data_IF_970358825749
#
_entry.id   IF_970358825749
#
_cell.length_a   1.000
_cell.length_b   1.000
_cell.length_c   1.000
_cell.angle_alpha   90.00
_cell.angle_beta   90.00
_cell.angle_gamma   90.00
#
_symmetry.space_group_name_H-M   'P 1'
#
loop_
_entity.id
_entity.type
_entity.pdbx_description
1 polymer ?
#
# COMPACT_ATOMS: atom_id res chain seq x y z
N UNK A 1 2.95 13.20 -1.67
CA UNK A 1 2.31 12.99 -0.53
C UNK A 1 1.22 13.62 -0.95
N UNK A 2 0.01 13.68 -1.93
CA UNK A 2 -1.01 14.48 -2.17
C UNK A 2 -2.21 13.99 -1.61
N UNK A 3 -3.22 15.43 -0.87
CA UNK A 3 -4.36 14.97 -0.53
C UNK A 3 -4.58 14.40 1.11
N UNK A 4 -3.21 15.10 1.64
CA UNK A 4 -3.14 14.25 3.13
C UNK A 4 -4.60 15.16 3.56
N UNK A 5 -5.38 13.94 4.51
CA UNK A 5 -6.34 14.46 5.23
C UNK A 5 -6.23 13.49 6.98
N UNK A 6 -6.09 13.92 8.04
CA UNK A 6 -6.39 13.20 9.42
C UNK A 6 -7.60 13.32 9.59
N UNK A 7 -7.69 11.53 10.01
CA UNK A 7 -9.36 11.48 10.47
C UNK A 7 -9.19 10.64 12.34
N UNK A 8 -9.78 11.40 12.42
CA UNK A 8 -9.79 11.57 14.60
C UNK A 8 -11.52 10.90 15.06
N UNK A 9 -11.65 10.64 15.97
CA UNK A 9 -12.90 10.18 16.60
C UNK A 9 -12.71 11.12 17.94
N UNK A 10 -13.64 11.43 18.56
CA UNK A 10 -14.06 12.41 19.64
C UNK A 10 -13.25 11.41 20.53
N UNK A 11 -12.94 10.20 20.68
CA UNK A 11 -12.44 9.58 21.74
C UNK A 11 -11.95 10.82 22.72
N UNK A 12 -11.27 10.10 23.98
CA UNK A 12 -10.86 10.80 25.07
C UNK A 12 -8.83 10.24 24.51
N UNK A 13 -8.47 9.40 23.26
CA UNK A 13 -7.35 9.26 23.26
C UNK A 13 -7.10 10.13 21.92
N UNK A 14 -5.81 10.57 21.82
CA UNK A 14 -5.97 11.31 21.26
C UNK A 14 -4.83 10.51 19.38
N UNK A 15 -5.69 9.06 19.55
CA UNK A 15 -5.83 8.00 18.40
C UNK A 15 -6.30 8.90 16.63
N UNK A 16 -5.22 8.92 15.88
CA UNK A 16 -6.11 8.98 14.57
C UNK A 16 -5.34 8.29 13.56
N UNK A 17 -5.65 8.92 12.29
CA UNK A 17 -5.48 7.95 11.23
C UNK A 17 -4.88 8.93 9.77
N UNK A 18 -3.78 9.02 9.42
CA UNK A 18 -3.17 9.40 8.40
C UNK A 18 -4.16 8.89 6.76
N UNK A 19 -4.38 9.54 5.98
CA UNK A 19 -5.39 9.45 4.68
C UNK A 19 -4.25 10.48 3.43
N UNK A 20 -3.95 9.45 2.70
CA UNK A 20 -2.93 10.23 1.37
C UNK A 20 -2.53 9.09 0.35
N UNK A 21 -2.43 9.93 -0.58
CA UNK A 21 -2.52 9.80 -2.06
C UNK A 21 -0.69 9.40 -1.68
N UNK A 22 -0.32 8.04 -2.11
CA UNK A 22 1.18 7.81 -2.26
C UNK A 22 1.60 8.08 -4.00
N UNK A 23 2.40 8.39 -4.18
CA UNK A 23 2.52 8.51 -5.70
C UNK A 23 4.01 7.82 -5.89
N UNK A 24 3.92 7.00 -6.47
CA UNK A 24 5.48 6.11 -6.78
C UNK A 24 5.84 6.42 -8.42
N UNK A 25 7.16 7.21 -8.88
CA UNK A 25 7.40 7.36 -10.05
C UNK A 25 9.11 6.00 -10.25
N UNK A 26 8.24 5.25 -11.18
CA UNK A 26 9.78 4.64 -11.67
C UNK A 26 9.93 5.41 -13.43
N UNK A 27 11.65 5.11 -13.56
CA UNK A 27 11.99 6.06 -14.68
C UNK A 27 12.64 5.11 -15.85
N UNK A 28 12.98 5.17 -16.91
CA UNK A 28 13.38 4.06 -18.15
C UNK A 28 12.96 2.61 -17.74
N UNK A 29 11.77 2.34 -17.37
CA UNK A 29 11.45 1.02 -17.31
C UNK A 29 11.33 -0.27 -17.88
N UNK A 30 11.77 -1.20 -18.15
CA UNK A 30 12.11 -1.72 -19.58
C UNK A 30 11.44 -3.49 -19.07
N UNK A 31 11.13 -3.73 -18.32
CA UNK A 31 10.16 -4.86 -18.09
C UNK A 31 8.62 -4.92 -18.56
N UNK A 32 8.00 -5.91 -18.03
CA UNK A 32 6.97 -6.39 -17.56
C UNK A 32 6.50 -5.34 -16.55
N UNK A 33 5.66 -4.78 -16.66
CA UNK A 33 4.47 -3.89 -15.69
C UNK A 33 4.10 -4.51 -14.55
N UNK A 34 3.67 -6.07 -14.47
CA UNK A 34 3.01 -6.72 -13.83
C UNK A 34 3.92 -7.43 -13.08
N UNK A 35 5.96 -7.10 -13.01
CA UNK A 35 6.43 -7.49 -12.07
C UNK A 35 6.60 -6.43 -11.39
N UNK A 36 6.29 -5.07 -11.63
CA UNK A 36 5.94 -4.16 -10.45
C UNK A 36 4.52 -3.95 -9.53
N UNK A 37 3.70 -4.44 -10.20
CA UNK A 37 1.98 -4.58 -9.85
C UNK A 37 2.10 -5.75 -9.04
N UNK A 38 2.40 -6.69 -9.29
CA UNK A 38 2.38 -7.96 -8.29
C UNK A 38 2.95 -7.80 -6.71
N UNK A 39 4.32 -6.99 -6.62
CA UNK A 39 4.77 -7.04 -5.23
C UNK A 39 3.97 -5.95 -4.42
N UNK A 40 3.87 -4.44 -4.92
CA UNK A 40 2.59 -3.81 -4.57
C UNK A 40 1.35 -4.59 -4.50
N UNK A 41 0.78 -5.11 -4.95
CA UNK A 41 -0.93 -5.50 -4.81
C UNK A 41 -0.57 -7.01 -3.36
N UNK A 42 0.90 -7.53 -3.37
CA UNK A 42 0.94 -8.52 -2.58
C UNK A 42 1.23 -7.65 -1.05
N UNK A 43 1.74 -6.54 -0.96
CA UNK A 43 1.63 -5.58 0.00
C UNK A 43 0.27 -4.70 0.61
N UNK A 44 -0.33 -4.52 -0.82
CA UNK A 44 -1.89 -4.18 -0.26
C UNK A 44 -2.69 -4.77 0.20
N UNK A 45 -2.93 -6.47 -0.13
CA UNK A 45 -3.55 -7.59 0.20
C UNK A 45 -3.59 -7.77 1.90
N UNK A 46 -1.53 -7.67 2.35
CA UNK A 46 -1.80 -7.47 3.65
C UNK A 46 -1.44 -6.29 5.12
N UNK A 47 -1.78 -5.06 3.67
CA UNK A 47 -1.26 -3.88 5.09
C UNK A 47 -2.66 -3.55 4.85
N UNK A 48 -3.54 -3.24 3.53
CA UNK A 48 -4.48 -2.14 3.26
C UNK A 48 -5.83 -3.00 2.40
N UNK A 49 -6.73 -4.33 3.59
CA UNK A 49 -7.02 -5.31 2.53
C UNK A 49 -8.51 -4.81 2.13
N UNK A 50 -8.76 -3.52 3.00
CA UNK A 50 -9.62 -2.73 2.39
C UNK A 50 -10.02 -1.85 0.92
N UNK A 51 -9.34 -1.71 0.53
CA UNK A 51 -8.72 -1.58 -0.96
C UNK A 51 -9.27 -2.27 -2.05
N UNK A 52 -8.73 -4.04 -1.24
CA UNK A 52 -9.17 -4.97 -2.55
C UNK A 52 -11.11 -5.10 -2.17
N UNK A 53 -11.18 -5.13 -0.64
CA UNK A 53 -12.62 -5.97 -0.32
C UNK A 53 -13.69 -4.62 -0.78
N UNK A 54 -13.23 -3.23 -0.34
CA UNK A 54 -14.47 -2.41 -0.58
C UNK A 54 -15.24 -2.26 -2.01
N UNK A 55 -16.16 -2.66 -2.37
CA UNK A 55 -15.79 -2.04 -4.09
C UNK A 55 -15.82 -0.71 -4.44
N UNK A 56 -16.02 0.31 -3.03
CA UNK A 56 -16.52 1.61 -3.64
C UNK A 56 -14.81 2.16 -3.57
N UNK A 57 -14.12 1.72 -2.73
CA UNK A 57 -12.75 2.21 -2.65
C UNK A 57 -11.95 1.79 -3.54
N UNK A 58 -12.20 0.33 -3.92
CA UNK A 58 -11.36 -0.71 -4.90
C UNK A 58 -11.12 -0.20 -6.46
N UNK A 59 -12.13 0.63 -6.99
CA UNK A 59 -12.06 1.05 -8.31
C UNK A 59 -11.18 2.72 -8.30
N UNK A 60 -10.74 2.99 -7.40
CA UNK A 60 -9.80 4.26 -7.31
C UNK A 60 -8.79 4.28 -6.26
N UNK A 61 -8.55 3.42 -5.68
CA UNK A 61 -7.83 3.34 -4.79
C UNK A 61 -5.72 2.95 -4.77
N UNK A 62 -6.20 2.48 -6.29
CA UNK A 62 -4.95 1.83 -6.92
C UNK A 62 -4.57 2.27 -8.73
N UNK A 63 -4.27 3.45 -9.14
CA UNK A 63 -4.47 3.46 -10.31
C UNK A 63 -2.72 3.64 -10.97
N UNK A 64 -2.60 3.43 -12.09
CA UNK A 64 -1.29 3.67 -12.56
C UNK A 64 -1.47 4.76 -14.11
N UNK A 65 -0.33 5.33 -14.46
CA UNK A 65 -0.25 5.84 -15.82
C UNK A 65 0.97 5.79 -16.24
N UNK A 66 1.33 5.49 -17.71
CA UNK A 66 2.45 4.78 -18.89
C UNK A 66 2.42 6.21 -19.42
N UNK A 67 3.78 6.58 -19.15
CA UNK A 67 4.74 7.54 -20.31
C UNK A 67 5.35 6.85 -21.07
N UNK A 68 5.73 6.23 -22.57
CA UNK A 68 6.87 5.35 -23.21
C UNK A 68 7.87 6.77 -23.76
N UNK A 69 9.10 6.29 -23.36
CA UNK A 69 10.04 6.90 -23.46
C UNK A 69 10.74 6.63 -24.67
N UNK A 70 10.84 5.11 -25.22
CA UNK A 70 10.88 4.82 -26.90
C UNK A 70 10.30 3.37 -26.30
N UNK A 71 10.89 2.77 -27.60
CA UNK A 71 10.20 1.45 -28.11
C UNK A 71 10.11 0.21 -27.34
N UNK A 72 11.10 0.90 -26.56
CA UNK A 72 11.77 -0.27 -25.17
C UNK A 72 11.99 -0.04 -23.94
N UNK A 73 11.76 1.54 -23.51
CA UNK A 73 11.66 1.83 -22.10
C UNK A 73 10.32 2.79 -21.90
N UNK A 74 9.10 2.82 -20.89
CA UNK A 74 8.62 3.63 -20.36
C UNK A 74 8.78 4.16 -19.06
N UNK A 75 8.19 5.55 -18.36
CA UNK A 75 8.05 6.17 -17.13
C UNK A 75 6.81 6.00 -16.55
N UNK A 76 6.71 5.43 -15.28
CA UNK A 76 5.69 4.66 -15.14
C UNK A 76 5.16 5.17 -13.55
N UNK A 77 4.05 5.91 -13.50
CA UNK A 77 3.35 6.52 -12.72
C UNK A 77 2.29 5.05 -11.66
N UNK A 78 2.58 5.14 -10.11
CA UNK A 78 1.43 4.86 -9.66
C UNK A 78 0.91 5.91 -8.85
N UNK A 79 -0.32 5.80 -8.30
CA UNK A 79 -1.00 6.64 -7.32
C UNK A 79 -2.06 5.53 -6.48
N UNK A 80 -1.60 5.37 -4.89
CA UNK A 80 -2.45 4.99 -4.27
C UNK A 80 -2.66 5.50 -3.23
N UNK A 81 -3.56 5.21 -2.46
CA UNK A 81 -4.28 5.64 -1.30
C UNK A 81 -3.90 4.83 -0.32
N UNK A 82 -3.44 5.52 0.62
CA UNK A 82 -3.19 4.53 1.65
C UNK A 82 -3.84 5.36 3.08
N UNK A 83 -4.10 4.19 4.03
CA UNK A 83 -4.28 4.77 5.44
C UNK A 83 -3.11 4.38 6.86
N UNK A 84 -2.98 5.61 7.45
CA UNK A 84 -1.97 4.96 8.58
C UNK A 84 -2.31 5.68 9.98
N UNK A 85 -2.40 4.35 10.34
CA UNK A 85 -3.19 4.41 12.05
C UNK A 85 -2.12 4.94 12.87
N UNK A 86 -2.34 6.22 13.68
CA UNK A 86 -1.38 6.51 15.01
C UNK A 86 -2.58 6.43 16.45
N UNK A 87 -1.86 5.09 17.03
CA UNK A 87 -2.27 4.90 18.43
C UNK A 87 -1.96 5.63 19.75
N UNK A 88 -2.45 6.66 20.22
CA UNK A 88 -1.83 7.47 21.30
C UNK A 88 -2.45 6.50 22.74
N UNK A 89 -1.69 6.46 24.21
CA UNK A 89 -1.70 5.69 24.83
C UNK A 89 -1.45 6.60 25.84
N UNK A 90 -2.29 7.18 27.09
CA UNK A 90 -2.26 7.99 28.68
C UNK A 90 -1.70 7.35 28.63
N UNK A 91 -0.61 8.02 29.75
CA UNK A 91 0.05 6.99 31.15
C UNK A 91 0.21 8.38 31.56
N UNK A 92 -0.46 8.88 32.93
CA UNK A 92 -0.68 9.62 33.72
C UNK A 92 -1.16 10.88 33.13
N UNK A 93 -0.01 11.77 32.76
CA UNK A 93 -0.10 13.11 32.63
C UNK A 93 0.81 13.32 30.76
N UNK A 94 1.33 11.89 30.74
CA UNK A 94 1.66 11.37 29.52
C UNK A 94 1.07 11.24 28.13
N UNK A 95 1.57 11.11 27.20
CA UNK A 95 1.01 10.99 25.91
C UNK A 95 1.95 9.82 25.25
N UNK A 96 1.89 8.78 24.93
CA UNK A 96 2.86 7.82 24.39
C UNK A 96 2.39 7.40 22.97
N UNK A 97 2.96 7.45 21.58
CA UNK A 97 2.41 7.50 20.43
C UNK A 97 3.07 6.45 19.75
N UNK A 98 2.27 5.46 19.18
CA UNK A 98 2.89 4.31 18.25
C UNK A 98 2.04 4.50 16.96
N UNK A 99 2.95 3.94 16.06
CA UNK A 99 2.22 3.89 14.64
C UNK A 99 1.91 2.14 14.87
N UNK A 100 0.41 2.38 14.48
CA UNK A 100 -0.27 0.72 14.47
C UNK A 100 -0.19 -0.11 13.18
N UNK A 101 0.79 -1.12 13.11
CA UNK A 101 0.39 -1.96 12.10
C UNK A 101 -1.19 -2.27 11.66
N UNK A 102 -1.53 -2.60 10.62
CA UNK A 102 -2.43 -2.37 9.58
C UNK A 102 -3.38 -3.41 10.34
N UNK A 103 -4.58 -3.50 10.38
CA UNK A 103 -5.26 -4.76 11.26
C UNK A 103 -5.84 -6.02 9.88
N UNK A 104 -4.54 -6.83 10.46
CA UNK A 104 -4.91 -8.06 9.17
C UNK A 104 -6.42 -9.21 9.87
N UNK A 105 -6.82 -9.24 8.58
CA UNK A 105 -8.09 -9.96 8.79
C UNK A 105 -8.18 -11.53 9.20
N UNK A 106 -6.66 -12.03 8.27
CA UNK A 106 -6.25 -13.41 8.29
C UNK A 106 -4.81 -13.67 9.20
N UNK A 107 -4.38 -15.07 9.44
CA UNK A 107 -2.74 -15.27 9.50
C UNK A 107 -1.76 -15.13 8.16
N UNK A 108 -1.25 -14.25 8.77
CA UNK A 108 0.08 -13.93 7.03
C UNK A 108 0.06 -15.61 6.62
N UNK A 109 -0.26 -16.34 5.31
CA UNK A 109 0.56 -17.08 4.99
C UNK A 109 1.65 -16.76 3.26
N UNK A 110 2.96 -17.27 3.60
CA UNK A 110 4.06 -17.12 2.77
C UNK A 110 3.75 -17.56 1.29
N UNK A 111 3.94 -16.18 0.53
CA UNK A 111 3.58 -16.10 -0.79
C UNK A 111 4.40 -16.12 -1.86
N UNK A 112 4.53 -17.03 -2.93
CA UNK A 112 5.71 -16.41 -3.69
C UNK A 112 5.30 -16.46 -5.37
N UNK A 113 5.49 -15.37 -5.89
CA UNK A 113 5.01 -14.96 -7.19
C UNK A 113 6.10 -15.15 -8.05
N UNK A 114 6.03 -15.73 -9.40
CA UNK A 114 7.12 -16.39 -10.37
C UNK A 114 6.60 -15.62 -12.01
N UNK A 115 7.34 -14.98 -12.73
CA UNK A 115 7.31 -14.23 -14.32
C UNK A 115 7.53 -15.95 -14.87
N UNK A 116 6.23 -16.17 -15.81
CA UNK A 116 6.46 -17.36 -16.53
C UNK A 116 6.68 -18.50 -15.99
N UNK A 117 7.85 -18.73 -15.51
CA UNK A 117 8.49 -19.86 -15.04
C UNK A 117 8.90 -20.06 -13.51
N UNK A 118 8.90 -21.18 -12.35
CA UNK A 118 9.33 -21.49 -11.15
C UNK A 118 10.52 -21.26 -11.02
N UNK A 119 10.98 -20.59 -11.90
CA UNK A 119 13.11 -20.68 -11.81
C UNK A 119 13.32 -19.28 -11.28
N UNK A 120 12.24 -18.40 -11.31
CA UNK A 120 11.93 -16.70 -11.54
C UNK A 120 11.46 -15.94 -10.68
N UNK A 121 11.83 -16.24 -9.26
CA UNK A 121 10.77 -15.28 -8.44
C UNK A 121 11.01 -13.97 -8.33
N UNK A 122 9.70 -13.09 -8.60
CA UNK A 122 9.93 -11.82 -8.72
C UNK A 122 9.29 -11.07 -7.16
N UNK A 123 8.96 -12.12 -6.16
CA UNK A 123 8.35 -11.60 -4.88
C UNK A 123 8.56 -12.82 -3.85
N UNK A 124 9.17 -12.30 -2.74
CA UNK A 124 8.93 -13.48 -1.47
C UNK A 124 8.48 -13.46 -0.70
N UNK A 125 7.77 -12.93 -0.11
CA UNK A 125 7.25 -12.31 1.21
C UNK A 125 5.61 -13.02 2.23
N UNK A 126 5.69 -12.24 3.10
CA UNK A 126 4.22 -13.13 4.36
C UNK A 126 3.13 -12.20 3.73
N UNK A 127 2.25 -12.79 2.87
CA UNK A 127 0.91 -12.25 3.06
C UNK A 127 -0.40 -13.03 3.74
N UNK A 128 -1.07 -12.16 3.84
CA UNK A 128 -2.66 -12.65 4.53
C UNK A 128 -2.70 -13.35 3.72
#
# INVERSE_FOLDING_TARGET
>A
MDGGQIVATGAASFSFEYRYTLNVVVTDYAGDIATLIVPMMAYLRTNQPEILENPQIRENAFKFQIDYNNNNTADISFEIQLTERVVSKKDGNNVQIHYAKEPVWDEPNRVKVYLENRDSPIFEGDTV
#
